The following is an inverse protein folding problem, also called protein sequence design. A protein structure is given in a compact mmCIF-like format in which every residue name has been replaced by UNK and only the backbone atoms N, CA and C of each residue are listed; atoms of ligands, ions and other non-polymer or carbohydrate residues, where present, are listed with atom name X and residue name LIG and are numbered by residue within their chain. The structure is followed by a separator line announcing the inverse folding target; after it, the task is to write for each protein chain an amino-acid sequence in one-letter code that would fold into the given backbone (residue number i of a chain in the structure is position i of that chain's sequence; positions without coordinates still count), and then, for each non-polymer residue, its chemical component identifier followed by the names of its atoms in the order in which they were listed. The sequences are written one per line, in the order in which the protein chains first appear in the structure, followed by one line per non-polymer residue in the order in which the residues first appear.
data_IF_204027803293
#
_entry.id   IF_204027803293
#
_cell.length_a   1.000
_cell.length_b   1.000
_cell.length_c   1.000
_cell.angle_alpha   90.00
_cell.angle_beta   90.00
_cell.angle_gamma   90.00
#
_symmetry.space_group_name_H-M   'P 1'
#
loop_
_entity.id
_entity.type
_entity.pdbx_description
1 polymer ?
#
# COMPACT_ATOMS: atom_id res chain seq x y z
N UNK A 1 3.47 1.61 -20.54
CA UNK A 1 4.81 -0.20 -20.07
C UNK A 1 4.55 0.18 -18.46
N UNK A 2 4.76 -1.07 -18.32
CA UNK A 2 5.05 -1.17 -16.44
C UNK A 2 6.22 -0.68 -15.83
N UNK A 3 6.84 -0.33 -15.03
CA UNK A 3 7.77 -0.44 -14.35
C UNK A 3 8.25 0.01 -12.96
N UNK A 4 8.95 -0.35 -12.28
CA UNK A 4 9.36 -0.18 -10.75
C UNK A 4 9.51 1.65 -10.52
N UNK A 5 9.07 2.11 -9.51
CA UNK A 5 8.61 3.43 -8.78
C UNK A 5 10.14 3.62 -8.06
N UNK A 6 11.24 4.23 -7.92
CA UNK A 6 12.15 4.74 -7.25
C UNK A 6 11.72 5.59 -6.21
N UNK A 7 12.38 5.57 -5.09
CA UNK A 7 11.89 6.38 -3.96
C UNK A 7 11.83 8.22 -3.97
N UNK A 8 12.46 8.49 -4.85
CA UNK A 8 12.09 10.05 -5.40
C UNK A 8 11.34 10.17 -6.08
N UNK A 9 10.37 9.27 -6.27
CA UNK A 9 9.00 9.12 -7.33
C UNK A 9 8.22 8.88 -6.37
N UNK A 10 8.60 8.30 -5.21
CA UNK A 10 6.97 7.98 -4.15
C UNK A 10 5.94 8.55 -4.30
N UNK A 11 6.15 10.00 -3.83
CA UNK A 11 5.12 10.47 -3.50
C UNK A 11 4.13 10.81 -4.67
N UNK A 12 4.55 10.88 -6.18
CA UNK A 12 3.06 10.75 -7.05
C UNK A 12 2.47 10.08 -7.16
N UNK A 13 3.69 8.17 -6.77
CA UNK A 13 2.61 6.89 -6.39
C UNK A 13 1.71 7.30 -5.86
N UNK A 14 1.98 7.53 -4.48
CA UNK A 14 1.18 7.63 -3.35
C UNK A 14 0.47 8.82 -3.73
N UNK A 15 0.04 10.04 -4.12
CA UNK A 15 -1.00 10.88 -4.53
C UNK A 15 -2.12 9.89 -5.16
N UNK A 16 -1.46 9.43 -6.52
CA UNK A 16 -2.48 8.58 -7.22
C UNK A 16 -2.66 7.06 -6.55
N UNK A 17 -2.77 6.23 -5.99
CA UNK A 17 -3.07 5.67 -4.48
C UNK A 17 -4.04 6.57 -3.64
N UNK A 18 -3.88 7.02 -3.17
CA UNK A 18 -4.99 8.42 -2.33
C UNK A 18 -5.97 8.82 -2.76
N UNK A 19 -5.97 8.99 -4.54
CA UNK A 19 -7.03 9.07 -5.34
C UNK A 19 -7.70 8.10 -5.53
N UNK A 20 -6.95 6.82 -5.98
CA UNK A 20 -8.03 5.61 -6.28
C UNK A 20 -8.77 5.32 -5.29
N UNK A 21 -7.81 5.19 -4.19
CA UNK A 21 -8.51 5.07 -2.77
C UNK A 21 -9.70 5.65 -2.23
N UNK A 22 -9.50 6.91 -2.68
CA UNK A 22 -10.31 7.95 -2.24
C UNK A 22 -11.73 7.65 -1.86
N UNK A 23 -12.48 7.12 -2.69
CA UNK A 23 -13.53 6.51 -2.23
C UNK A 23 -14.21 4.67 -1.89
N UNK A 24 -12.86 4.20 -1.56
CA UNK A 24 -12.81 2.90 -1.23
C UNK A 24 -13.48 2.69 0.48
N UNK A 25 -14.08 2.06 0.54
CA UNK A 25 -14.68 1.75 2.40
C UNK A 25 -13.30 1.26 3.06
N UNK A 26 -12.94 0.31 2.33
CA UNK A 26 -11.99 -0.93 3.43
C UNK A 26 -10.78 0.03 3.41
N UNK A 27 -10.28 1.10 2.23
CA UNK A 27 -9.44 2.11 2.83
C UNK A 27 -9.51 3.06 3.40
N UNK A 28 -10.98 4.06 3.56
CA UNK A 28 -11.02 4.32 4.92
C UNK A 28 -11.13 3.65 5.90
N UNK A 29 -11.01 2.45 6.30
CA UNK A 29 -11.72 1.73 7.27
C UNK A 29 -10.66 2.38 8.78
N UNK A 30 -9.58 2.79 8.57
CA UNK A 30 -8.70 3.49 9.48
C UNK A 30 -8.72 4.92 10.10
N UNK A 31 -9.74 5.78 8.69
CA UNK A 31 -10.21 7.64 8.80
C UNK A 31 -11.11 7.57 9.78
N UNK A 32 -11.95 6.46 9.89
CA UNK A 32 -13.53 6.46 10.72
C UNK A 32 -14.58 5.69 10.77
N UNK A 33 -15.23 5.68 12.11
CA UNK A 33 -16.00 4.27 13.13
C UNK A 33 -17.26 4.62 11.99
N UNK A 34 -17.85 5.89 11.72
CA UNK A 34 -19.86 6.00 11.91
C UNK A 34 -19.98 5.99 10.52
N UNK A 35 -19.60 6.16 9.72
CA UNK A 35 -19.88 6.74 8.30
C UNK A 35 -19.12 6.32 6.88
N UNK A 36 -18.84 5.59 6.47
CA UNK A 36 -18.04 5.52 5.56
C UNK A 36 -18.87 5.85 3.61
N UNK A 37 -20.04 6.28 4.23
CA UNK A 37 -20.82 6.26 2.91
C UNK A 37 -20.63 8.34 2.73
N UNK A 38 -19.97 8.98 3.57
CA UNK A 38 -20.05 10.49 3.24
C UNK A 38 -18.52 10.86 2.25
N UNK A 39 -18.76 11.81 1.92
CA UNK A 39 -17.34 12.29 1.50
C UNK A 39 -16.32 12.39 2.60
N UNK A 40 -15.06 12.37 1.94
CA UNK A 40 -13.94 13.07 3.46
C UNK A 40 -14.10 14.44 3.34
N UNK A 41 -13.33 14.81 4.46
CA UNK A 41 -12.96 15.84 4.95
C UNK A 41 -12.08 15.96 4.04
N UNK A 42 -11.65 17.42 3.97
CA UNK A 42 -10.46 18.31 3.14
C UNK A 42 -9.20 17.59 4.43
N UNK A 43 -9.50 17.59 5.72
CA UNK A 43 -8.92 16.90 7.16
C UNK A 43 -8.03 15.44 6.54
N UNK A 44 -9.11 14.81 6.77
CA UNK A 44 -9.20 13.47 5.53
C UNK A 44 -8.49 13.21 4.69
N UNK A 45 -9.07 13.56 3.84
CA UNK A 45 -7.81 13.64 2.29
C UNK A 45 -6.68 13.80 2.69
N UNK A 46 -6.46 15.05 3.63
CA UNK A 46 -5.14 15.12 3.69
C UNK A 46 -4.06 14.18 4.48
N UNK A 47 -5.18 13.50 5.77
CA UNK A 47 -4.47 12.24 6.08
C UNK A 47 -4.61 11.04 5.40
N UNK A 48 -5.53 10.82 4.56
CA UNK A 48 -5.23 9.88 3.37
C UNK A 48 -4.06 9.91 2.44
N UNK A 49 -3.81 10.92 2.01
CA UNK A 49 -3.03 11.64 1.34
C UNK A 49 -1.49 10.97 1.83
N UNK A 50 -1.59 11.69 3.37
CA UNK A 50 -0.34 11.02 4.26
C UNK A 50 0.00 9.32 4.57
N UNK A 51 -0.98 9.13 4.93
CA UNK A 51 -1.20 7.54 5.09
C UNK A 51 -0.59 6.98 3.42
N UNK A 52 -0.53 7.21 2.50
CA UNK A 52 -0.58 6.04 1.37
C UNK A 52 1.07 7.00 0.78
N UNK A 53 1.89 7.97 1.06
CA UNK A 53 2.92 8.58 1.31
C UNK A 53 3.49 7.61 2.02
N UNK A 54 3.26 7.32 3.42
CA UNK A 54 4.21 6.59 4.50
C UNK A 54 4.21 5.31 3.72
N UNK A 55 2.87 4.55 3.32
CA UNK A 55 2.83 3.08 3.25
C UNK A 55 4.01 2.87 1.67
N UNK A 56 4.18 3.98 0.61
CA UNK A 56 4.65 4.21 -0.41
C UNK A 56 5.84 4.37 -0.30
N UNK A 57 6.51 5.20 0.39
CA UNK A 57 7.85 5.18 0.91
C UNK A 57 8.34 3.68 1.38
N UNK A 58 7.86 3.54 2.35
CA UNK A 58 7.67 2.02 2.82
C UNK A 58 8.05 0.68 2.37
N UNK A 59 7.20 0.60 1.34
CA UNK A 59 7.37 -0.49 -0.03
C UNK A 59 8.81 0.24 -0.53
N UNK A 60 9.21 1.24 -0.98
CA UNK A 60 10.24 1.84 -1.47
C UNK A 60 11.51 1.24 -0.88
N UNK A 61 11.28 1.25 0.46
CA UNK A 61 12.61 0.54 1.36
C UNK A 61 12.54 -0.72 1.15
N UNK A 62 11.41 -1.64 1.62
CA UNK A 62 11.79 -2.69 2.26
C UNK A 62 11.00 -3.77 1.20
N UNK A 63 10.44 -2.92 -0.06
CA UNK A 63 9.58 -3.72 -1.28
C UNK A 63 9.90 -3.44 -2.29
N UNK A 64 9.07 -3.19 -3.20
CA UNK A 64 8.51 -3.08 -4.22
C UNK A 64 7.11 -1.99 -4.65
N UNK A 65 7.70 -1.02 -5.27
CA UNK A 65 6.42 -0.41 -6.07
C UNK A 65 6.43 -0.13 -7.83
N UNK A 66 5.60 -0.64 -8.37
CA UNK A 66 5.50 -0.77 -9.75
C UNK A 66 3.77 0.21 -9.95
N UNK A 67 4.37 0.80 -10.74
CA UNK A 67 3.48 1.51 -11.83
C UNK A 67 3.50 1.17 -13.50
N UNK A 68 2.13 1.90 -14.28
CA UNK A 68 2.20 1.28 -15.41
C UNK A 68 0.66 2.77 -15.47
N UNK A 69 0.99 3.19 -17.26
CA UNK A 69 0.02 4.24 -17.86
C UNK A 69 1.05 5.60 -17.30
N UNK A 70 0.43 6.40 -17.92
CA UNK A 70 1.10 7.71 -18.08
C UNK A 70 0.31 8.33 -16.48
N UNK A 71 1.99 9.28 -15.79
CA UNK A 71 1.59 10.04 -14.60
C UNK A 71 1.02 8.98 -13.54
N UNK A 72 1.42 8.03 -13.34
CA UNK A 72 1.40 6.95 -12.37
C UNK A 72 -0.31 6.45 -12.38
N UNK A 73 -1.16 6.18 -13.56
CA UNK A 73 -1.99 6.04 -13.49
C UNK A 73 -3.04 4.55 -13.17
N UNK A 74 -1.57 3.88 -12.85
CA UNK A 74 -1.89 2.53 -11.90
C UNK A 74 -0.53 2.26 -11.20
N UNK A 75 -0.62 1.82 -10.09
CA UNK A 75 0.04 1.71 -9.19
C UNK A 75 -0.35 0.65 -8.09
N UNK A 76 0.77 -0.61 -7.66
CA UNK A 76 0.83 -1.53 -7.05
C UNK A 76 1.98 -1.65 -5.75
N UNK A 77 1.58 -1.82 -4.82
CA UNK A 77 2.26 -2.09 -3.59
C UNK A 77 2.96 -3.40 -3.48
N UNK A 78 4.06 -3.84 -3.06
CA UNK A 78 4.45 -5.58 -3.05
C UNK A 78 5.44 -5.47 -1.66
N UNK A 79 5.14 -6.65 -0.91
CA UNK A 79 6.03 -6.81 0.17
C UNK A 79 6.60 -8.40 -0.23
N UNK A 80 8.09 -8.01 0.35
CA UNK A 80 8.75 -9.49 0.19
C UNK A 80 8.18 -10.62 1.45
N UNK A 81 8.61 -11.91 1.24
CA UNK A 81 8.37 -12.65 2.27
C UNK A 81 9.07 -12.57 3.26
N UNK A 82 8.57 -12.83 5.30
CA UNK A 82 9.25 -12.11 5.71
C UNK A 82 9.63 -10.84 5.91
N UNK A 83 8.98 -10.37 5.80
CA UNK A 83 8.38 -8.55 5.36
C UNK A 83 7.88 -7.73 6.79
N UNK A 84 8.59 -8.13 7.90
CA UNK A 84 8.21 -7.09 8.81
C UNK A 84 8.88 -5.75 8.95
N UNK A 85 7.90 -5.03 8.81
CA UNK A 85 8.52 -3.05 8.52
C UNK A 85 9.69 -3.06 9.60
N UNK A 86 10.73 -2.96 9.49
CA UNK A 86 11.75 -2.98 10.15
C UNK A 86 11.81 -1.49 10.74
N UNK A 87 12.46 -1.65 12.00
CA UNK A 87 11.96 -0.41 12.93
C UNK A 87 12.66 0.43 11.95
N UNK A 88 13.95 0.56 11.40
CA UNK A 88 14.35 1.64 10.48
C UNK A 88 13.88 1.83 8.93
N UNK A 89 12.73 1.08 8.70
CA UNK A 89 11.38 1.36 7.45
C UNK A 89 10.29 2.09 8.22
N UNK A 90 10.23 1.73 10.06
CA UNK A 90 8.82 2.44 10.47
C UNK A 90 9.20 4.03 10.71
N UNK A 91 10.72 4.54 10.58
CA UNK A 91 11.36 5.75 10.64
C UNK A 91 11.10 6.49 9.46
N UNK A 92 11.93 5.96 8.65
CA UNK A 92 12.52 6.15 7.52
C UNK A 92 11.63 6.81 6.49
N UNK A 93 10.18 5.86 6.27
CA UNK A 93 8.70 6.15 5.62
C UNK A 93 7.62 7.67 6.20
N UNK A 94 8.08 7.49 7.57
CA UNK A 94 7.49 8.62 8.35
C UNK A 94 6.27 7.31 9.18
N UNK A 95 5.74 6.50 9.39
CA UNK A 95 4.83 5.75 9.57
C UNK A 95 4.81 6.24 11.16
N UNK A 96 5.54 6.05 11.84
CA UNK A 96 5.26 6.98 12.96
C UNK A 96 4.53 8.36 13.07
N UNK A 97 4.88 9.20 12.17
CA UNK A 97 4.32 10.57 12.29
C UNK A 97 2.44 10.30 11.84
N UNK A 98 2.11 9.14 11.45
CA UNK A 98 0.75 8.86 11.69
C UNK A 98 -0.03 8.69 13.25
N UNK A 99 0.49 7.79 13.73
CA UNK A 99 0.23 8.10 15.32
C UNK A 99 -0.28 9.13 16.34
N UNK A 100 0.25 10.42 16.22
CA UNK A 100 -0.73 11.51 16.50
C UNK A 100 -1.55 12.05 15.80
N UNK A 101 -1.91 11.46 14.33
CA UNK A 101 -2.82 12.24 13.46
C UNK A 101 -4.16 11.30 13.53
N UNK A 102 -3.88 10.12 13.93
CA UNK A 102 -5.07 9.18 13.81
C UNK A 102 -5.69 9.29 15.14
N UNK A 103 -6.96 9.14 15.37
CA UNK A 103 -7.87 9.08 16.19
C UNK A 103 -7.70 7.64 16.92
N UNK A 104 -8.04 7.68 18.04
CA UNK A 104 -7.72 6.33 19.18
C UNK A 104 -8.03 5.22 18.24
N UNK A 105 -9.24 5.22 17.95
CA UNK A 105 -10.00 4.57 16.88
C UNK A 105 -8.82 3.90 15.53
N UNK A 106 -8.94 5.09 14.98
CA UNK A 106 -8.20 4.90 13.82
C UNK A 106 -6.48 4.46 14.36
N UNK A 107 -5.87 4.76 15.15
CA UNK A 107 -4.67 3.83 15.77
C UNK A 107 -4.97 2.78 15.76
N UNK A 108 -6.05 2.08 16.78
CA UNK A 108 -6.05 0.74 16.99
C UNK A 108 -6.38 -0.09 15.72
N UNK A 109 -7.05 0.38 14.97
CA UNK A 109 -7.23 -0.37 13.55
C UNK A 109 -5.90 -0.35 12.41
N UNK A 110 -6.04 0.93 12.32
CA UNK A 110 -4.27 1.03 11.73
C UNK A 110 -3.13 0.12 11.79
N UNK A 111 -2.66 0.24 13.27
CA UNK A 111 -1.39 -0.59 14.20
C UNK A 111 -1.84 -1.41 14.62
N UNK A 112 -2.98 -1.96 15.23
CA UNK A 112 -3.31 -3.46 15.15
C UNK A 112 -3.81 -4.32 14.39
N UNK A 113 -4.19 -3.99 12.92
CA UNK A 113 -5.10 -4.81 11.96
C UNK A 113 -3.87 -5.64 11.32
N UNK A 114 -2.62 -5.37 11.42
CA UNK A 114 -1.45 -5.54 10.41
C UNK A 114 -1.19 -7.39 11.15
N UNK A 115 -1.40 -7.32 12.28
CA UNK A 115 -1.25 -8.96 13.13
C UNK A 115 -2.23 -9.66 12.68
N UNK A 116 -3.60 -9.38 12.58
CA UNK A 116 -4.76 -10.11 12.40
C UNK A 116 -4.51 -10.17 10.56
N UNK A 117 -4.22 -9.66 10.07
CA UNK A 117 -3.73 -9.95 8.67
C UNK A 117 -2.46 -10.82 8.50
N UNK A 118 -2.00 -11.16 8.86
CA UNK A 118 -0.79 -11.85 8.85
C UNK A 118 -0.97 -13.14 9.41
N UNK A 119 -1.61 -12.93 10.58
CA UNK A 119 -2.31 -14.40 10.87
C UNK A 119 -3.37 -14.94 10.17
N UNK A 120 -4.30 -14.39 9.71
CA UNK A 120 -4.91 -14.86 8.66
C UNK A 120 -4.40 -15.32 7.36
N UNK A 121 -3.52 -14.81 7.17
CA UNK A 121 -2.72 -15.13 5.89
C UNK A 121 -1.51 -16.81 6.18
N UNK A 122 -1.07 -16.56 7.43
CA UNK A 122 -0.71 -17.24 8.04
C UNK A 122 -1.55 -18.87 8.08
N UNK A 123 -2.59 -18.55 8.70
CA UNK A 123 -3.59 -19.83 8.66
C UNK A 123 -4.11 -20.46 7.67
N UNK A 124 -4.16 -19.49 6.56
CA UNK A 124 -4.69 -19.97 4.85
C UNK A 124 -3.87 -20.66 4.39
N UNK A 125 -2.49 -20.05 4.51
CA UNK A 125 -0.96 -20.56 3.23
C UNK A 125 -0.35 -21.29 3.92
N UNK A 126 -0.63 -21.73 5.28
CA UNK A 126 -0.07 -22.43 6.39
C UNK A 126 1.91 -22.03 6.08
N UNK A 127 2.58 -23.36 5.77
CA UNK A 127 4.25 -23.37 5.44
C UNK A 127 4.61 -22.34 4.00
N UNK A 128 3.16 -21.76 3.27
CA UNK A 128 3.73 -20.78 2.05
C UNK A 128 3.66 -19.62 2.64
N UNK A 129 2.90 -19.48 3.44
CA UNK A 129 3.51 -17.64 3.66
C UNK A 129 4.13 -17.17 3.88
N UNK A 130 5.07 -17.52 4.45
CA UNK A 130 6.57 -17.88 4.77
C UNK A 130 7.51 -17.08 3.83
N UNK A 131 7.66 -17.35 2.14
CA UNK A 131 7.62 -17.43 0.61
C UNK A 131 6.82 -16.98 0.01
N UNK A 132 6.27 -16.31 0.47
CA UNK A 132 4.64 -15.31 -0.01
C UNK A 132 5.23 -14.01 -0.38
N UNK A 133 5.25 -13.19 -1.19
CA UNK A 133 5.02 -12.06 -1.74
C UNK A 133 3.40 -11.74 -2.00
N UNK A 134 3.01 -10.19 -1.06
CA UNK A 134 2.10 -10.05 -0.36
C UNK A 134 1.91 -8.65 -1.76
N UNK A 135 0.96 -8.59 -2.20
CA UNK A 135 0.23 -7.32 -2.93
C UNK A 135 -0.73 -6.56 -1.99
N UNK A 136 -0.44 -5.75 -1.48
CA UNK A 136 -1.06 -4.87 -0.06
C UNK A 136 -1.90 -3.86 -0.26
N UNK A 137 -2.07 -3.44 -1.97
CA UNK A 137 -2.48 -1.83 -2.32
C UNK A 137 -2.54 -1.94 -4.28
N UNK A 138 -3.31 -1.79 -4.56
CA UNK A 138 -3.52 -2.20 -6.33
C UNK A 138 -4.50 -1.22 -6.48
N UNK A 139 -3.94 -0.03 -6.92
CA UNK A 139 -4.68 1.28 -7.72
C UNK A 139 -4.86 1.49 -8.89
N UNK A 140 -5.78 1.54 -10.01
CA UNK A 140 -5.92 2.14 -10.96
C UNK A 140 -7.29 3.49 -10.86
N UNK A 141 -6.49 4.74 -11.31
CA UNK A 141 -7.24 5.84 -11.58
C UNK A 141 -8.29 5.94 -12.53
N UNK A 142 -9.73 6.57 -11.52
CA UNK A 142 -11.29 5.85 -12.76
C UNK A 142 -10.91 6.13 -13.95
N UNK A 143 -10.45 7.13 -14.74
CA UNK A 143 -9.88 7.44 -16.08
C UNK A 143 -9.44 7.05 -16.63
N UNK A 144 -8.10 6.10 -16.04
CA UNK A 144 -7.73 5.25 -16.52
C UNK A 144 -8.36 3.47 -16.64
N UNK A 145 -9.07 3.50 -15.85
CA UNK A 145 -9.64 1.81 -15.68
C UNK A 145 -10.08 1.38 -17.05
N UNK A 146 -10.02 0.12 -17.25
CA UNK A 146 -10.36 -0.98 -18.70
C UNK A 146 -9.40 -1.08 -19.65
N UNK A 147 -7.85 0.02 -19.48
CA UNK A 147 -7.04 -0.10 -20.60
C UNK A 147 -5.67 -1.08 -20.26
N UNK A 148 -6.12 -1.97 -19.10
CA UNK A 148 -5.39 -3.17 -19.00
C UNK A 148 -3.88 -2.19 -17.99
N UNK A 149 -3.82 -1.33 -17.36
CA UNK A 149 -2.93 -0.74 -16.47
C UNK A 149 -2.34 -1.76 -15.41
N UNK A 150 -3.73 -2.02 -14.37
CA UNK A 150 -3.36 -2.89 -13.50
C UNK A 150 -2.81 -4.80 -13.78
N UNK A 151 -3.25 -4.86 -14.86
CA UNK A 151 -2.67 -6.50 -15.59
C UNK A 151 -1.23 -6.08 -15.47
N UNK A 152 -0.68 -4.87 -16.14
CA UNK A 152 0.31 -4.39 -16.22
C UNK A 152 1.25 -3.88 -15.40
N UNK A 153 0.79 -3.82 -13.73
CA UNK A 153 1.53 -3.73 -12.82
C UNK A 153 1.64 -4.95 -12.25
N UNK A 154 0.46 -5.98 -12.70
CA UNK A 154 0.31 -7.02 -11.59
C UNK A 154 1.42 -8.42 -12.18
N UNK A 155 1.48 -8.23 -13.85
CA UNK A 155 2.06 -8.65 -14.59
C UNK A 155 4.21 -8.45 -14.48
N UNK A 156 4.65 -7.37 -13.97
CA UNK A 156 5.86 -6.68 -13.69
C UNK A 156 6.09 -7.25 -12.21
N UNK A 157 4.94 -6.95 -11.14
CA UNK A 157 5.34 -7.74 -10.29
C UNK A 157 5.56 -8.98 -10.38
N UNK A 158 4.92 -9.58 -10.95
CA UNK A 158 4.76 -11.19 -11.03
C UNK A 158 6.64 -11.46 -10.76
N UNK A 159 6.39 -10.80 -12.76
CA UNK A 159 7.91 -11.34 -13.27
C UNK A 159 9.21 -11.07 -12.09
N UNK A 160 9.17 -9.31 -11.54
CA UNK A 160 10.41 -9.05 -10.08
C UNK A 160 9.85 -10.53 -9.56
N UNK A 161 9.38 -10.91 -8.71
CA UNK A 161 8.91 -11.69 -7.68
C UNK A 161 9.78 -13.02 -8.23
N UNK A 162 9.84 -13.44 -9.53
CA UNK A 162 10.42 -14.68 -9.95
C UNK A 162 11.60 -14.28 -10.06
N UNK A 163 12.55 -13.23 -9.88
CA UNK A 163 13.72 -13.20 -9.68
C UNK A 163 14.51 -12.12 -8.51
N UNK A 164 13.75 -12.29 -8.17
CA UNK A 164 14.40 -12.01 -6.78
C UNK A 164 14.19 -12.93 -5.84
N UNK A 165 15.70 -13.10 -5.44
CA UNK A 165 15.58 -14.67 -4.37
C UNK A 165 15.00 -14.59 -3.41
N UNK A 166 14.90 -15.44 -2.66
CA UNK A 166 14.10 -15.89 -1.39
C UNK A 166 14.85 -16.12 -0.65
N UNK A 167 16.07 -14.80 -0.52
CA UNK A 167 17.17 -14.68 -0.07
C UNK A 167 16.78 -14.64 1.55
N UNK A 168 17.09 -16.21 2.40
CA UNK A 168 17.71 -16.17 3.63
C UNK A 168 16.50 -16.47 4.70
#
# INVERSE_FOLDING_TARGET
MARAVPFKEAKNAATSLAECFSDDRVARYYLRVSDCNRPLTSKEEKLNLRIYECLTAAHCHDGLVVTAGPCYDSVGLWLPPGSDWTWKTYWRSGLWLLWPRLGREGRARFFGSWDTLEESMTSTMGTRASVTWVLTDLGTRKRSRGKGHATKVMEYGLALVRVYPSSL
#
